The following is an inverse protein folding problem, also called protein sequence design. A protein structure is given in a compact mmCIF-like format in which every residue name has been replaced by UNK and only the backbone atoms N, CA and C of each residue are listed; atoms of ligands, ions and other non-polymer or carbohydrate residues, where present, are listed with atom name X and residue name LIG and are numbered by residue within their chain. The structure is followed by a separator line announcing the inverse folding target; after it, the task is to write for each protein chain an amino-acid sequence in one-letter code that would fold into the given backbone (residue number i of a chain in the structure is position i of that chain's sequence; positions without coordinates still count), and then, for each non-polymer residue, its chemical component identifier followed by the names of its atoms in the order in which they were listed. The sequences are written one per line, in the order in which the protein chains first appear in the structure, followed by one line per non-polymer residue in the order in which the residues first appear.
data_IF_559074530440
#
_entry.id   IF_559074530440
#
_cell.length_a   1.000
_cell.length_b   1.000
_cell.length_c   1.000
_cell.angle_alpha   90.00
_cell.angle_beta   90.00
_cell.angle_gamma   90.00
#
_symmetry.space_group_name_H-M   'P 1'
#
loop_
_entity.id
_entity.type
_entity.pdbx_description
1 polymer ?
#
# COMPACT_ATOMS: atom_id res chain seq x y z
N UNK A 1 22.18 -2.99 7.75
CA UNK A 1 20.14 -2.42 7.92
C UNK A 1 20.05 -3.88 8.69
N UNK A 2 19.24 -4.26 9.81
CA UNK A 2 18.46 -4.90 10.23
C UNK A 2 17.75 -5.62 9.23
N UNK A 3 17.80 -7.20 8.64
CA UNK A 3 16.50 -7.71 8.03
C UNK A 3 15.28 -7.93 8.56
N UNK A 4 14.31 -7.51 8.46
CA UNK A 4 13.05 -7.50 8.58
C UNK A 4 12.38 -9.10 8.76
N UNK A 5 12.23 -9.73 10.09
CA UNK A 5 12.22 -11.61 9.70
C UNK A 5 11.12 -11.66 9.05
N UNK A 6 10.59 -12.66 8.19
CA UNK A 6 9.48 -12.54 7.31
C UNK A 6 8.48 -12.79 7.91
N UNK A 7 8.52 -13.84 9.09
CA UNK A 7 7.19 -14.16 9.83
C UNK A 7 6.60 -12.63 10.95
N UNK A 8 7.76 -11.64 10.61
CA UNK A 8 6.76 -9.99 10.99
C UNK A 8 5.97 -9.21 9.87
N UNK A 9 6.46 -10.02 8.97
CA UNK A 9 5.16 -9.54 7.78
C UNK A 9 3.33 -9.27 7.65
N UNK A 10 3.32 -10.54 7.88
CA UNK A 10 1.62 -10.50 8.33
C UNK A 10 1.33 -9.89 9.38
N UNK A 11 1.70 -10.17 10.88
CA UNK A 11 1.20 -9.08 11.88
C UNK A 11 1.33 -7.79 11.98
N UNK A 12 2.69 -7.26 10.95
CA UNK A 12 2.51 -5.82 10.67
C UNK A 12 1.55 -5.41 9.92
N UNK A 13 0.94 -6.14 8.71
CA UNK A 13 0.09 -6.20 7.95
C UNK A 13 -1.56 -6.36 8.37
N UNK A 14 -1.68 -6.97 9.51
CA UNK A 14 -2.75 -7.05 10.27
C UNK A 14 -3.02 -5.45 11.16
N UNK A 15 -1.93 -5.10 11.95
CA UNK A 15 -1.99 -3.61 12.69
C UNK A 15 -2.14 -2.54 11.86
N UNK A 16 -1.54 -2.69 10.65
CA UNK A 16 -1.29 -1.48 9.45
C UNK A 16 -2.74 -1.43 8.50
N UNK A 17 -3.87 -2.45 8.39
CA UNK A 17 -5.05 -2.33 7.53
C UNK A 17 -5.80 -1.78 8.54
N UNK A 18 -5.65 -2.46 9.95
CA UNK A 18 -6.83 -1.87 10.62
C UNK A 18 -6.72 -0.03 11.00
N UNK A 19 -5.49 0.51 10.95
CA UNK A 19 -5.93 2.21 10.44
C UNK A 19 -5.75 2.04 9.28
N UNK A 20 -5.87 1.43 8.21
CA UNK A 20 -6.47 2.18 7.43
C UNK A 20 -8.02 2.39 6.77
N UNK A 21 -8.61 3.11 6.40
CA UNK A 21 -10.44 3.52 6.42
C UNK A 21 -10.43 2.35 5.35
N UNK A 22 -11.69 1.81 5.82
CA UNK A 22 -12.57 1.09 5.18
C UNK A 22 -12.91 1.71 3.47
N UNK A 23 -12.62 1.25 2.38
CA UNK A 23 -12.65 1.46 0.62
C UNK A 23 -13.10 0.79 0.18
N UNK A 24 -14.26 1.16 -0.59
CA UNK A 24 -14.63 0.40 -1.14
C UNK A 24 -13.32 -0.12 -2.67
N UNK A 25 -13.34 -1.49 -2.83
CA UNK A 25 -12.81 -1.61 -4.15
C UNK A 25 -13.24 -1.31 -5.17
N UNK A 26 -14.52 -0.50 -5.60
CA UNK A 26 -14.94 -0.15 -6.44
C UNK A 26 -15.37 1.18 -5.71
N UNK A 27 -15.47 2.19 -6.74
CA UNK A 27 -16.13 3.47 -6.06
C UNK A 27 -17.65 3.41 -6.48
N UNK A 28 -18.77 3.50 -5.40
CA UNK A 28 -19.95 3.62 -5.64
C UNK A 28 -21.20 4.11 -6.58
N UNK A 29 -20.07 5.15 -7.38
CA UNK A 29 -20.51 6.23 -7.95
C UNK A 29 -20.26 6.50 -9.66
N UNK A 30 -19.42 5.02 -10.22
CA UNK A 30 -18.87 4.59 -11.39
C UNK A 30 -19.40 3.50 -11.44
N UNK A 31 -21.24 4.02 -12.42
CA UNK A 31 -21.99 2.39 -12.67
C UNK A 31 -21.50 1.89 -14.28
N UNK A 32 -20.69 2.13 -14.16
CA UNK A 32 -20.13 1.66 -16.13
C UNK A 32 -18.93 1.04 -15.70
N UNK A 33 -18.69 0.50 -14.72
CA UNK A 33 -16.80 -0.52 -14.16
C UNK A 33 -15.72 0.16 -14.60
N UNK A 34 -15.48 1.13 -15.88
CA UNK A 34 -14.88 1.16 -16.96
C UNK A 34 -13.00 1.48 -16.27
N UNK A 35 -13.13 1.80 -15.03
CA UNK A 35 -11.70 2.28 -14.70
C UNK A 35 -10.93 1.00 -13.75
N UNK A 36 -9.69 1.37 -14.01
CA UNK A 36 -8.62 0.12 -13.90
C UNK A 36 -8.73 0.12 -11.80
N UNK A 37 -9.08 -1.37 -11.69
CA UNK A 37 -9.27 -1.15 -10.17
C UNK A 37 -8.34 -1.12 -9.49
N UNK A 38 -8.73 -0.44 -8.13
CA UNK A 38 -7.74 -0.01 -7.26
C UNK A 38 -6.66 -1.33 -6.70
N UNK A 39 -5.13 -1.19 -6.86
CA UNK A 39 -4.45 -2.12 -7.01
C UNK A 39 -4.73 -2.70 -4.90
N UNK A 40 -5.08 -3.67 -4.19
CA UNK A 40 -4.79 -4.16 -3.11
C UNK A 40 -3.66 -3.81 -2.38
N UNK A 41 -4.15 -2.99 -1.26
CA UNK A 41 -3.84 -2.31 -0.23
C UNK A 41 -2.30 -3.12 0.05
N UNK A 42 -2.69 -4.58 0.69
CA UNK A 42 -1.19 -5.59 0.49
C UNK A 42 0.00 -5.71 -0.56
N UNK A 43 -0.74 -5.79 -1.49
CA UNK A 43 0.50 -5.35 -2.67
C UNK A 43 1.05 -4.67 -2.46
N UNK A 44 0.74 -3.46 -2.39
CA UNK A 44 1.63 -2.57 -2.50
C UNK A 44 2.19 -1.85 -0.71
N UNK A 45 1.84 -2.57 0.09
CA UNK A 45 2.37 -2.64 1.44
C UNK A 45 3.83 -3.63 1.27
N UNK A 46 3.59 -5.17 0.81
CA UNK A 46 4.52 -5.66 0.49
C UNK A 46 5.77 -5.33 0.09
N UNK A 47 5.28 -4.56 -1.10
CA UNK A 47 6.48 -3.87 -2.15
C UNK A 47 6.98 -2.84 -1.34
N UNK A 48 6.87 -2.14 -0.17
CA UNK A 48 6.95 -0.82 0.34
C UNK A 48 8.14 -1.25 1.35
N UNK A 49 7.35 -2.97 2.09
CA UNK A 49 8.79 -3.53 2.91
C UNK A 49 9.41 -3.98 2.35
N UNK A 50 9.61 -4.44 0.67
CA UNK A 50 10.64 -5.02 0.12
C UNK A 50 11.54 -3.83 0.01
N UNK A 51 11.20 -2.70 -0.59
CA UNK A 51 12.06 -1.06 -0.17
C UNK A 51 13.05 -1.08 0.97
N UNK A 52 12.22 -1.29 2.07
CA UNK A 52 13.08 -1.21 3.46
C UNK A 52 13.47 -2.01 3.70
N UNK A 53 13.54 -3.28 3.51
CA UNK A 53 14.51 -4.42 3.56
C UNK A 53 15.37 -4.59 2.84
N UNK A 54 15.38 -4.47 1.89
CA UNK A 54 16.67 -4.47 0.87
C UNK A 54 17.12 -3.39 0.07
N UNK A 55 16.54 -2.11 0.33
CA UNK A 55 17.15 -0.80 0.38
C UNK A 55 17.14 -0.46 -1.71
N UNK A 56 16.33 -1.23 -2.10
CA UNK A 56 15.74 -1.07 -3.74
C UNK A 56 15.00 0.01 -4.05
N UNK A 57 15.01 0.49 -5.21
CA UNK A 57 14.41 1.65 -6.11
C UNK A 57 12.71 0.90 -6.00
N UNK A 58 12.00 1.78 -6.13
CA UNK A 58 10.60 1.77 -6.46
C UNK A 58 10.57 1.23 -8.06
N UNK A 59 11.71 1.83 -9.02
CA UNK A 59 11.45 1.08 -9.85
C UNK A 59 12.21 -0.30 -10.12
N UNK A 60 12.87 -0.90 -9.02
CA UNK A 60 13.50 -2.16 -9.45
C UNK A 60 12.37 -3.10 -8.75
N UNK A 61 11.43 -2.88 -8.02
CA UNK A 61 10.36 -3.73 -7.70
C UNK A 61 9.60 -3.65 -8.31
N UNK A 62 8.55 -2.83 -8.88
CA UNK A 62 7.89 -2.20 -9.89
C UNK A 62 7.72 -3.62 -10.51
N UNK A 63 6.47 -4.38 -10.88
CA UNK A 63 6.11 -5.60 -11.50
C UNK A 63 4.54 -5.07 -12.36
N UNK A 64 4.41 -6.28 -13.33
CA UNK A 64 2.74 -6.12 -13.58
C UNK A 64 1.89 -6.04 -12.82
N UNK A 65 1.59 -6.19 -11.23
CA UNK A 65 1.08 -6.03 -10.52
C UNK A 65 0.60 -4.83 -9.95
N UNK A 66 2.11 -4.21 -9.88
CA UNK A 66 1.98 -2.49 -9.51
C UNK A 66 3.42 -1.92 -9.84
N UNK A 67 3.02 -0.62 -10.68
CA UNK A 67 4.02 0.24 -10.71
C UNK A 67 4.57 0.66 -9.85
N UNK A 68 6.00 1.42 -10.17
CA UNK A 68 6.64 2.52 -9.13
C UNK A 68 5.84 3.62 -8.95
N UNK A 69 5.02 4.69 -9.47
CA UNK A 69 4.13 5.57 -9.29
C UNK A 69 3.06 5.03 -8.41
N UNK A 70 2.44 3.77 -8.42
CA UNK A 70 1.35 3.22 -7.55
C UNK A 70 1.84 3.09 -6.33
N UNK A 71 2.84 2.89 -6.04
CA UNK A 71 3.33 2.47 -4.69
C UNK A 71 3.72 4.01 -3.95
N UNK A 72 4.73 4.86 -4.92
CA UNK A 72 5.09 5.92 -4.30
C UNK A 72 3.36 7.28 -3.56
N UNK A 73 2.14 6.93 -4.76
CA UNK A 73 1.03 7.71 -4.82
C UNK A 73 0.47 6.94 -3.59
N UNK A 74 0.27 5.73 -3.03
CA UNK A 74 0.11 4.99 -1.85
C UNK A 74 0.30 5.40 -0.88
N UNK A 75 2.02 5.20 -1.01
CA UNK A 75 2.74 5.80 0.66
C UNK A 75 2.07 6.94 0.78
N UNK A 76 2.00 8.06 0.29
CA UNK A 76 1.77 9.81 0.33
C UNK A 76 0.82 9.87 0.38
N UNK A 77 -0.58 9.05 0.00
CA UNK A 77 -1.88 9.25 0.42
C UNK A 77 -2.35 8.85 1.79
N UNK A 78 -1.32 7.45 2.23
CA UNK A 78 -1.55 6.48 3.49
C UNK A 78 -0.31 7.95 4.63
N UNK A 79 0.45 8.26 4.27
CA UNK A 79 1.44 9.44 5.11
C UNK A 79 0.06 10.64 5.67
N UNK A 80 -0.76 10.81 4.35
CA UNK A 80 -1.87 12.14 4.59
C UNK A 80 -2.96 12.10 5.68
N UNK A 81 -3.29 10.46 5.28
CA UNK A 81 -4.32 9.75 6.17
C UNK A 81 -3.72 9.94 7.66
N UNK A 82 -2.70 9.59 7.89
CA UNK A 82 -2.00 9.62 9.46
C UNK A 82 -1.87 10.77 9.57
N UNK A 83 -1.52 11.89 9.20
CA UNK A 83 -1.11 13.47 9.67
C UNK A 83 -2.36 13.76 9.93
N UNK A 84 -4.17 13.73 9.09
CA UNK A 84 -5.26 14.09 8.91
C UNK A 84 -5.74 13.73 10.63
N UNK A 85 -6.25 14.90 11.32
CA UNK A 85 -6.73 14.77 12.46
C UNK A 85 -7.92 14.06 12.83
N UNK A 86 -8.60 13.51 12.00
CA UNK A 86 -10.14 12.68 12.15
C UNK A 86 -9.16 11.11 12.69
N UNK A 87 -8.59 10.96 11.86
CA UNK A 87 -8.31 9.17 12.43
C UNK A 87 -7.56 8.52 13.85
N UNK A 88 -8.29 9.41 14.76
CA UNK A 88 -7.74 9.33 16.08
C UNK A 88 -9.44 8.74 16.64
#
# INVERSE_FOLDING_TARGET
MPAVPAWLSDPLWDQFVALLPLRPATDPTHLLGCHRRRIADRIVFDKLLQVLRFGCSYQGIADSTCSATTIRNRRDEWIQLACSPSSR
#
